data_IF_910519777897
#
_entry.id   IF_910519777897
#
_cell.length_a   1.000
_cell.length_b   1.000
_cell.length_c   1.000
_cell.angle_alpha   90.00
_cell.angle_beta   90.00
_cell.angle_gamma   90.00
#
_symmetry.space_group_name_H-M   'P 1'
#
loop_
_entity.id
_entity.type
_entity.pdbx_description
1 polymer ?
#
# COMPACT_ATOMS: atom_id res chain seq x y z
N UNK A 1 -3.31 4.02 4.41
CA UNK A 1 -2.32 3.17 5.24
C UNK A 1 -1.17 2.97 6.21
N UNK A 2 -0.43 2.87 7.49
CA UNK A 2 0.18 3.32 8.34
C UNK A 2 1.44 2.75 7.04
N UNK A 3 1.60 1.35 6.85
CA UNK A 3 2.40 0.74 6.11
C UNK A 3 3.21 1.35 5.23
N UNK A 4 2.19 2.06 4.37
CA UNK A 4 3.08 2.85 3.06
C UNK A 4 3.54 4.05 3.49
N UNK A 5 3.38 4.89 4.72
CA UNK A 5 3.92 5.73 5.54
C UNK A 5 5.26 4.81 6.13
N UNK A 6 5.15 4.19 6.56
CA UNK A 6 6.37 3.63 7.70
C UNK A 6 7.55 2.84 6.31
N UNK A 7 7.21 2.62 4.92
CA UNK A 7 8.42 2.18 4.06
C UNK A 7 8.48 3.48 3.58
N UNK A 8 7.87 4.58 2.91
CA UNK A 8 8.07 6.37 2.74
C UNK A 8 9.02 6.67 3.51
N UNK A 9 9.07 6.68 5.22
CA UNK A 9 10.07 7.14 6.49
C UNK A 9 11.11 5.82 6.64
N UNK A 10 11.20 4.75 5.71
CA UNK A 10 12.32 4.34 6.19
C UNK A 10 12.38 2.99 7.34
N UNK A 11 10.92 3.41 7.83
CA UNK A 11 10.56 2.19 9.42
C UNK A 11 10.79 1.16 8.82
N UNK A 12 10.14 0.69 7.91
CA UNK A 12 10.44 -0.86 6.92
C UNK A 12 10.76 -0.88 5.77
N UNK A 13 11.39 -2.15 5.37
CA UNK A 13 11.54 -2.28 4.51
C UNK A 13 10.76 -2.94 3.32
N UNK A 14 10.50 -2.78 1.90
CA UNK A 14 9.08 -3.66 1.09
C UNK A 14 9.53 -5.54 1.36
N UNK A 15 10.34 -5.84 1.64
CA UNK A 15 10.76 -7.26 1.84
C UNK A 15 10.03 -8.01 3.30
N UNK A 16 10.17 -6.66 4.17
CA UNK A 16 9.25 -6.95 5.44
C UNK A 16 7.79 -7.00 5.59
N UNK A 17 7.39 -6.76 4.38
CA UNK A 17 5.95 -6.67 4.41
C UNK A 17 5.22 -7.37 3.10
N UNK A 18 4.39 -8.03 3.25
CA UNK A 18 2.85 -8.65 2.19
C UNK A 18 1.85 -8.38 2.34
N UNK A 19 1.50 -7.78 0.73
CA UNK A 19 0.27 -7.17 0.96
C UNK A 19 -0.69 -7.77 -0.06
N UNK A 20 -1.94 -8.61 0.20
CA UNK A 20 -2.70 -8.66 -0.58
C UNK A 20 -4.17 -8.58 -0.66
N UNK A 21 -4.39 -8.29 -1.79
CA UNK A 21 -6.31 -8.02 -2.01
C UNK A 21 -7.26 -9.01 -2.15
N UNK A 22 -8.11 -9.57 -1.40
CA UNK A 22 -9.43 -10.74 -1.41
C UNK A 22 -10.15 -9.72 -2.40
N UNK A 23 -10.68 -10.92 -3.18
CA UNK A 23 -11.87 -10.58 -3.66
C UNK A 23 -12.59 -11.91 -3.91
N UNK A 24 -13.69 -11.35 -3.47
CA UNK A 24 -14.65 -12.80 -3.49
C UNK A 24 -15.08 -12.53 -4.67
N UNK A 25 -15.66 -14.09 -5.39
CA UNK A 25 -16.09 -14.47 -6.35
C UNK A 25 -17.38 -15.09 -6.40
N UNK A 26 -18.35 -14.33 -6.24
CA UNK A 26 -19.55 -14.60 -6.18
C UNK A 26 -20.32 -15.60 -7.46
N UNK A 27 -19.95 -15.97 -8.24
CA UNK A 27 -20.41 -16.66 -9.01
C UNK A 27 -19.61 -18.52 -8.55
N UNK A 28 -18.72 -18.35 -8.06
CA UNK A 28 -18.02 -19.83 -7.63
C UNK A 28 -17.76 -19.94 -6.26
N UNK A 29 -18.31 -20.04 -5.49
CA UNK A 29 -18.16 -20.36 -3.84
C UNK A 29 -16.74 -20.08 -3.37
N UNK A 30 -15.83 -19.07 -3.61
CA UNK A 30 -14.31 -19.07 -2.79
C UNK A 30 -13.96 -17.50 -3.51
N UNK A 31 -12.68 -17.48 -3.11
CA UNK A 31 -12.14 -16.12 -2.67
C UNK A 31 -10.60 -16.38 -3.92
N UNK A 32 -10.33 -15.17 -4.36
CA UNK A 32 -8.85 -14.62 -5.40
C UNK A 32 -8.47 -14.04 -4.42
N UNK A 33 -7.15 -14.59 -4.04
CA UNK A 33 -6.01 -13.74 -3.37
C UNK A 33 -5.36 -13.29 -4.39
N UNK A 34 -5.12 -11.81 -5.18
CA UNK A 34 -4.03 -11.13 -5.53
C UNK A 34 -2.83 -10.43 -4.63
N UNK A 35 -1.58 -11.02 -4.88
CA UNK A 35 -0.61 -10.06 -3.98
C UNK A 35 -0.46 -8.49 -4.76
N UNK A 36 -0.23 -7.38 -3.65
CA UNK A 36 0.20 -6.29 -4.10
C UNK A 36 1.41 -6.33 -3.28
N UNK A 37 2.42 -5.71 -4.57
CA UNK A 37 3.89 -5.35 -4.34
C UNK A 37 4.22 -3.75 -4.24
N UNK A 38 4.77 -3.51 -2.95
CA UNK A 38 5.46 -2.02 -2.38
C UNK A 38 6.14 -2.23 -2.49
N UNK A 39 6.82 -0.64 -3.95
CA UNK A 39 8.50 -0.17 -3.73
C UNK A 39 8.65 0.31 -2.15
N UNK A 40 9.93 0.98 -2.27
CA UNK A 40 10.76 1.03 -1.03
C UNK A 40 9.72 2.92 -0.90
N UNK A 41 9.20 3.38 -1.38
CA UNK A 41 8.50 4.34 -1.37
C UNK A 41 6.68 4.37 -0.97
N UNK A 42 6.33 2.75 -0.64
CA UNK A 42 5.29 2.86 -0.01
C UNK A 42 4.45 2.97 -1.19
N UNK A 43 4.75 2.63 -2.46
CA UNK A 43 3.75 2.97 -4.20
C UNK A 43 3.35 1.37 -4.07
N UNK A 44 2.34 1.39 -4.68
CA UNK A 44 1.57 -0.15 -4.58
C UNK A 44 1.95 -0.47 -6.58
N UNK A 45 2.15 -1.52 -7.03
CA UNK A 45 2.42 -1.67 -8.15
C UNK A 45 1.24 -1.80 -9.05
N UNK A 46 -0.20 -2.12 -8.58
CA UNK A 46 -1.43 -1.74 -8.62
C UNK A 46 -2.24 -1.49 -7.83
N UNK A 47 -3.67 -1.27 -7.80
CA UNK A 47 -4.49 -1.10 -6.67
C UNK A 47 -5.56 -1.56 -6.82
N UNK A 48 -6.60 -2.38 -6.21
CA UNK A 48 -7.86 -2.64 -6.19
C UNK A 48 -9.06 -0.83 -6.89
N UNK A 49 -9.70 -0.33 -7.66
CA UNK A 49 -10.45 0.50 -7.98
C UNK A 49 -11.68 0.76 -6.55
N UNK A 50 -11.96 1.77 -5.84
CA UNK A 50 -12.89 1.81 -5.05
C UNK A 50 -12.53 1.29 -3.76
N UNK A 51 -11.26 0.96 -3.83
CA UNK A 51 -10.99 0.56 -2.01
C UNK A 51 -10.06 2.02 -1.41
N UNK A 52 -10.05 2.87 -2.36
CA UNK A 52 -9.22 4.00 -1.59
C UNK A 52 -10.48 5.04 -0.33
N UNK A 53 -9.61 4.38 0.53
CA UNK A 53 -10.22 5.77 1.92
C UNK A 53 -9.04 6.05 2.68
N UNK A 54 -7.79 6.31 2.12
CA UNK A 54 -6.88 6.90 2.68
C UNK A 54 -7.39 8.29 3.46
N UNK A 55 -7.13 8.59 4.97
CA UNK A 55 -6.97 9.72 5.80
C UNK A 55 -6.05 10.59 5.11
N UNK A 56 -6.40 11.85 4.94
CA UNK A 56 -5.94 13.37 4.97
C UNK A 56 -4.47 13.44 5.37
N UNK A 57 -4.21 12.92 6.35
CA UNK A 57 -3.01 13.42 7.34
C UNK A 57 -1.84 11.93 6.66
N UNK A 58 -2.40 10.89 6.41
CA UNK A 58 -1.54 9.71 6.09
C UNK A 58 -1.17 10.26 4.68
N UNK A 59 -2.11 10.20 3.62
CA UNK A 59 -1.37 11.06 2.70
C UNK A 59 -0.41 12.40 2.59
N UNK A 60 -0.87 13.23 3.11
CA UNK A 60 0.21 14.76 3.85
C UNK A 60 1.54 13.63 4.24
N UNK A 61 1.67 12.52 5.41
CA UNK A 61 2.92 12.28 6.18
C UNK A 61 3.63 11.83 5.24
N UNK A 62 2.88 10.46 3.92
CA UNK A 62 3.71 9.99 2.79
C UNK A 62 4.03 10.99 2.05
N UNK A 63 3.64 12.19 1.33
CA UNK A 63 3.92 13.37 0.66
C UNK A 63 5.56 13.82 1.39
N UNK A 64 5.50 14.36 2.42
CA UNK A 64 6.25 14.92 3.36
C UNK A 64 7.72 14.05 3.70
N UNK A 65 7.42 12.80 3.44
CA UNK A 65 8.32 11.08 4.08
C UNK A 65 9.67 11.50 2.26
N UNK A 66 8.34 11.16 1.58
CA UNK A 66 9.25 11.54 0.42
C UNK A 66 10.14 12.74 -0.36
N UNK A 67 9.44 14.03 0.37
CA UNK A 67 9.99 14.77 -0.51
C UNK A 67 11.63 15.32 0.85
N UNK A 68 11.42 14.59 2.11
CA UNK A 68 12.58 14.69 2.50
C UNK A 68 14.01 13.70 1.98
N UNK A 69 13.19 12.69 1.29
CA UNK A 69 14.04 11.57 0.54
C UNK A 69 14.76 11.96 -0.66
N UNK A 70 14.14 13.40 -1.14
CA UNK A 70 14.76 13.68 -2.84
C UNK A 70 15.73 15.07 -2.42
N UNK A 71 15.99 15.38 -1.04
CA UNK A 71 16.98 16.25 -0.78
C UNK A 71 18.28 15.47 -0.20
#
# INVERSE_FOLDING_TARGET
MRIRRALAEKRLSPEQVMLYFIEENTEYKGSTVIPIGLNDRGTPNWWPQGIFAEDQHEFQGIRAALRMREK
#
